data_IF_935195945522
#
_entry.id   IF_935195945522
#
_cell.length_a   1.000
_cell.length_b   1.000
_cell.length_c   1.000
_cell.angle_alpha   90.00
_cell.angle_beta   90.00
_cell.angle_gamma   90.00
#
_symmetry.space_group_name_H-M   'P 1'
#
loop_
_entity.id
_entity.type
_entity.pdbx_description
1 polymer ?
#
# COMPACT_ATOMS: atom_id res chain seq x y z
N UNK A 1 1.76 3.22 -17.20
CA UNK A 1 1.32 3.75 -16.18
C UNK A 1 1.29 5.44 -16.41
N UNK A 2 0.97 6.49 -16.32
CA UNK A 2 1.51 7.72 -15.91
C UNK A 2 2.30 8.06 -14.54
N UNK A 3 3.70 8.99 -14.66
CA UNK A 3 4.57 9.40 -13.77
C UNK A 3 3.85 9.05 -12.06
N UNK A 4 2.61 10.08 -11.91
CA UNK A 4 1.89 10.24 -11.10
C UNK A 4 0.84 9.12 -10.40
N UNK A 5 0.85 8.48 -11.01
CA UNK A 5 -0.24 7.04 -11.08
C UNK A 5 0.75 5.89 -10.43
N UNK A 6 1.85 6.38 -10.75
CA UNK A 6 3.34 4.79 -10.26
C UNK A 6 3.69 5.20 -9.19
N UNK A 7 3.94 7.11 -8.84
CA UNK A 7 4.05 6.79 -7.29
C UNK A 7 2.64 7.09 -6.37
N UNK A 8 1.97 7.33 -7.20
CA UNK A 8 0.88 6.81 -6.05
C UNK A 8 0.18 5.59 -5.35
N UNK A 9 1.07 4.51 -6.45
CA UNK A 9 0.72 2.93 -5.91
C UNK A 9 1.99 2.45 -5.29
N UNK A 10 2.97 3.23 -5.74
CA UNK A 10 4.28 2.75 -5.12
C UNK A 10 3.89 3.36 -3.19
N UNK A 11 3.44 4.33 -3.33
CA UNK A 11 2.88 4.92 -1.64
C UNK A 11 2.49 4.19 -0.67
N UNK A 12 1.37 3.96 -1.69
CA UNK A 12 -0.10 3.08 -1.14
C UNK A 12 0.68 1.78 -0.76
N UNK A 13 1.48 1.12 -1.67
CA UNK A 13 1.81 -0.18 -1.47
C UNK A 13 2.76 -0.54 -0.27
N UNK A 14 3.68 0.73 -0.53
CA UNK A 14 4.96 0.88 0.70
C UNK A 14 4.36 0.77 2.48
N UNK A 15 3.27 2.13 2.11
CA UNK A 15 2.30 2.28 3.44
C UNK A 15 1.51 0.76 3.90
N UNK A 16 0.87 0.15 3.07
CA UNK A 16 0.55 -0.90 3.37
C UNK A 16 1.10 -2.26 3.66
N UNK A 17 2.28 -2.53 3.12
CA UNK A 17 3.25 -3.07 3.41
C UNK A 17 4.27 -3.18 5.17
N UNK A 18 4.37 -1.97 5.17
CA UNK A 18 4.79 -1.93 6.67
C UNK A 18 3.85 -1.09 7.62
N UNK A 19 2.25 -0.08 7.60
CA UNK A 19 1.59 0.01 8.55
C UNK A 19 0.85 -1.11 8.54
N UNK A 20 0.32 -2.61 8.17
CA UNK A 20 -0.33 -3.40 7.86
C UNK A 20 0.12 -4.56 8.02
N UNK A 21 0.98 -5.03 7.15
CA UNK A 21 1.88 -6.77 7.42
C UNK A 21 3.01 -6.22 8.18
N UNK A 22 3.52 -5.10 8.67
CA UNK A 22 5.00 -5.18 9.85
C UNK A 22 5.93 -5.83 8.90
N UNK A 23 6.03 -5.44 7.43
CA UNK A 23 7.10 -5.75 6.54
C UNK A 23 8.72 -4.73 7.06
N UNK A 24 9.14 -4.98 6.77
CA UNK A 24 10.72 -4.19 6.94
C UNK A 24 10.74 -3.22 5.45
N UNK A 25 11.00 -1.68 6.44
CA UNK A 25 10.84 -0.74 5.30
C UNK A 25 11.40 -0.93 3.85
N UNK A 26 12.46 -1.60 4.12
CA UNK A 26 13.83 -1.72 2.65
C UNK A 26 13.03 -2.60 1.81
N UNK A 27 12.69 -3.87 2.36
CA UNK A 27 11.94 -4.93 2.16
C UNK A 27 10.54 -4.23 1.44
N UNK A 28 9.50 -3.51 2.02
CA UNK A 28 8.26 -3.06 1.42
C UNK A 28 8.60 -1.71 0.12
N UNK A 29 10.12 -1.10 0.27
CA UNK A 29 10.27 -0.43 -1.00
C UNK A 29 9.72 -1.05 -2.02
N UNK A 30 11.29 -2.08 -1.89
CA UNK A 30 11.73 -2.92 -2.61
C UNK A 30 10.20 -3.74 -3.15
N UNK A 31 9.75 -4.04 -2.51
CA UNK A 31 8.53 -5.24 -3.04
C UNK A 31 7.32 -4.03 -3.88
N UNK A 32 6.82 -2.98 -3.09
CA UNK A 32 6.05 -2.20 -4.04
C UNK A 32 6.61 -1.69 -5.22
N UNK A 33 8.05 -1.85 -5.36
CA UNK A 33 8.34 -1.22 -6.77
C UNK A 33 8.46 -2.50 -8.03
N UNK A 34 8.21 -3.56 -7.33
CA UNK A 34 7.72 -4.24 -7.90
C UNK A 34 6.45 -4.56 -8.76
N UNK A 35 5.43 -4.99 -7.80
CA UNK A 35 3.83 -4.65 -7.63
C UNK A 35 3.09 -3.52 -8.27
N UNK A 36 3.88 -2.50 -8.14
CA UNK A 36 3.34 -1.04 -8.75
C UNK A 36 2.77 -1.42 -10.23
N UNK A 37 3.48 -2.24 -11.13
CA UNK A 37 3.34 -2.53 -12.50
C UNK A 37 2.63 -3.03 -12.79
N UNK A 38 2.21 -4.23 -11.57
CA UNK A 38 1.66 -5.32 -12.26
C UNK A 38 0.35 -5.76 -11.52
N UNK A 39 0.33 -4.65 -10.02
CA UNK A 39 -1.33 -5.21 -9.70
C UNK A 39 -2.29 -4.38 -10.97
N UNK A 40 -3.62 -4.90 -10.85
CA UNK A 40 -4.78 -4.28 -10.92
C UNK A 40 -5.41 -2.79 -10.62
N UNK A 41 -5.89 -2.14 -11.43
CA UNK A 41 -6.52 -0.99 -10.79
C UNK A 41 -7.66 -1.02 -9.78
N UNK A 42 -8.36 -1.97 -10.03
CA UNK A 42 -9.35 -2.60 -9.06
C UNK A 42 -9.12 -2.94 -7.63
N UNK A 43 -7.35 -3.61 -7.66
CA UNK A 43 -7.08 -4.11 -6.33
C UNK A 43 -6.58 -2.77 -5.49
N UNK A 44 -5.42 -1.89 -6.85
CA UNK A 44 -5.22 -0.78 -6.03
C UNK A 44 -6.47 0.17 -5.17
N UNK A 45 -7.56 0.34 -6.25
CA UNK A 45 -8.57 1.63 -5.22
C UNK A 45 -8.74 0.75 -4.16
N UNK A 46 -9.09 -0.69 -4.23
CA UNK A 46 -9.36 -0.89 -2.53
C UNK A 46 -8.55 -1.11 -1.94
N UNK A 47 -7.42 -1.25 -1.89
CA UNK A 47 -5.83 -1.18 -0.97
C UNK A 47 -5.97 0.36 -0.47
N UNK A 48 -6.23 1.83 -1.64
CA UNK A 48 -5.94 2.85 -1.30
C UNK A 48 -7.30 3.04 -0.42
N UNK A 49 -8.62 2.62 -0.88
CA UNK A 49 -9.87 2.70 0.09
C UNK A 49 -9.78 2.13 1.49
N UNK A 50 -8.60 0.89 1.60
CA UNK A 50 -8.99 0.01 2.69
C UNK A 50 -7.75 1.19 4.17
N UNK A 51 -6.73 2.13 3.56
CA UNK A 51 -5.83 2.52 4.46
C UNK A 51 -6.41 4.17 4.25
N UNK A 52 -7.35 4.40 3.84
CA UNK A 52 -7.99 5.86 3.93
C UNK A 52 -9.52 5.78 4.98
N UNK A 53 -9.70 4.25 5.50
CA UNK A 53 -10.43 4.29 6.71
C UNK A 53 -9.90 4.28 7.89
N UNK A 54 -10.22 5.00 8.99
CA UNK A 54 -9.50 5.50 10.10
C UNK A 54 -9.40 3.74 10.30
N UNK A 55 -8.12 3.94 11.10
CA UNK A 55 -8.22 2.48 12.16
C UNK A 55 -9.30 2.16 13.11
N UNK A 56 -10.16 1.76 13.04
CA UNK A 56 -10.87 1.79 14.48
C UNK A 56 -10.05 1.35 15.66
N UNK A 57 -9.68 1.88 16.53
CA UNK A 57 -8.93 1.19 17.65
C UNK A 57 -9.26 -0.04 17.85
N UNK A 58 -8.52 -1.15 17.66
CA UNK A 58 -8.69 -2.28 18.15
C UNK A 58 -8.15 -1.79 19.95
N UNK A 59 -8.83 -2.00 20.73
CA UNK A 59 -8.75 -1.03 22.06
C UNK A 59 -8.54 -2.94 22.23
N UNK A 60 -7.54 -3.47 22.37
CA UNK A 60 -7.34 -4.50 23.28
C UNK A 60 -7.38 -4.36 24.52
N UNK A 61 -8.01 -5.01 25.13
CA UNK A 61 -8.21 -5.34 26.72
C UNK A 61 -7.17 -6.46 27.27
#
# INVERSE_FOLDING_TARGET
>A
LKASQIYFRHKTLTCFLIEVLGVDPVVAEQDACLIEHDISSETMEKLASFLRKPKMRTDEN
#
